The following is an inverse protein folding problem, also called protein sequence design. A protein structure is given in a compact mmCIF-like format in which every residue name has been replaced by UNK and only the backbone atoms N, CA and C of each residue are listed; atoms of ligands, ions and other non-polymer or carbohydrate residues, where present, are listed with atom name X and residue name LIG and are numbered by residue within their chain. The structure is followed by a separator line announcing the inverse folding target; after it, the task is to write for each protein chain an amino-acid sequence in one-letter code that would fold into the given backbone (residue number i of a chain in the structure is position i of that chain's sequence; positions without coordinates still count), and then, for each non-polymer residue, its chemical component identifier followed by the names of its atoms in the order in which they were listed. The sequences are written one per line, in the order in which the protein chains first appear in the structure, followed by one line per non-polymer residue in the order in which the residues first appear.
data_IF_692497407703
#
_entry.id   IF_692497407703
#
_cell.length_a   1.000
_cell.length_b   1.000
_cell.length_c   1.000
_cell.angle_alpha   90.00
_cell.angle_beta   90.00
_cell.angle_gamma   90.00
#
_symmetry.space_group_name_H-M   'P 1'
#
loop_
_entity.id
_entity.type
_entity.pdbx_description
1 polymer ?
#
# COMPACT_ATOMS: atom_id res chain seq x y z
N UNK A 1 8.83 0.15 -1.87
CA UNK A 1 7.80 -1.08 -2.58
C UNK A 1 7.49 -2.20 -2.34
N UNK A 2 6.15 -2.99 -2.28
CA UNK A 2 5.98 -4.31 -1.70
C UNK A 2 5.32 -4.73 -2.60
N UNK A 3 4.84 -6.35 -2.58
CA UNK A 3 4.41 -6.88 -3.30
C UNK A 3 3.53 -8.03 -2.84
N UNK A 4 2.25 -8.17 -2.98
CA UNK A 4 1.50 -9.15 -2.06
C UNK A 4 0.58 -10.01 -3.14
N UNK A 5 0.43 -11.13 -2.41
CA UNK A 5 -0.62 -12.24 -2.96
C UNK A 5 -1.89 -12.71 -2.52
N UNK A 6 -2.21 -13.55 -2.89
CA UNK A 6 -3.48 -14.19 -2.43
C UNK A 6 -4.39 -12.86 -1.67
N UNK A 7 -5.15 -13.48 -0.36
CA UNK A 7 -6.45 -12.99 -0.33
C UNK A 7 -6.26 -11.06 0.22
N UNK A 8 -5.24 -10.87 0.60
CA UNK A 8 -5.06 -10.03 1.46
C UNK A 8 -3.74 -9.05 0.80
N UNK A 9 -3.75 -9.45 -0.50
CA UNK A 9 -2.45 -8.95 -1.40
C UNK A 9 -2.10 -7.61 -1.46
N UNK A 10 -3.47 -6.60 -1.33
CA UNK A 10 -3.23 -5.26 -1.74
C UNK A 10 -2.42 -5.03 -0.18
N UNK A 11 -3.18 -5.03 1.16
CA UNK A 11 -3.04 -4.71 2.25
C UNK A 11 -1.15 -5.02 2.65
N UNK A 12 -1.58 -6.06 2.24
CA UNK A 12 0.34 -6.46 2.56
C UNK A 12 1.33 -6.04 1.66
N UNK A 13 1.14 -5.90 0.12
CA UNK A 13 2.11 -5.23 -0.02
C UNK A 13 1.77 -3.57 0.08
N UNK A 14 0.96 -3.03 0.49
CA UNK A 14 0.85 -1.57 1.07
C UNK A 14 1.90 -1.63 2.47
N UNK A 15 2.00 -2.86 3.43
CA UNK A 15 2.87 -2.84 4.74
C UNK A 15 4.08 -2.91 3.95
N UNK A 16 4.47 -4.03 3.03
CA UNK A 16 6.03 -4.01 2.98
C UNK A 16 6.52 -2.61 2.56
N UNK A 17 5.28 -2.11 1.87
CA UNK A 17 5.97 -0.77 0.70
C UNK A 17 6.56 0.74 1.70
N UNK A 18 5.36 0.72 2.77
CA UNK A 18 5.78 1.24 4.08
C UNK A 18 6.98 0.67 4.67
N UNK A 19 7.57 -0.62 4.83
CA UNK A 19 8.54 -0.74 5.50
C UNK A 19 9.75 -0.62 4.68
N UNK A 20 9.87 -0.30 3.28
CA UNK A 20 10.78 -0.47 2.05
C UNK A 20 12.13 0.79 2.93
N UNK A 21 13.08 0.17 2.43
CA UNK A 21 14.71 0.93 2.74
C UNK A 21 14.47 1.98 1.89
N UNK A 22 13.64 2.03 0.62
CA UNK A 22 13.44 3.33 -0.58
C UNK A 22 12.69 4.59 0.58
N UNK A 23 12.23 4.42 1.47
CA UNK A 23 11.34 5.16 2.51
C UNK A 23 11.91 5.77 3.50
N UNK A 24 12.96 6.34 3.17
CA UNK A 24 14.25 7.13 4.39
C UNK A 24 13.31 8.07 5.37
N UNK A 25 11.91 8.41 4.71
CA UNK A 25 11.14 9.18 6.04
C UNK A 25 9.92 8.90 6.47
N UNK A 26 9.69 8.61 7.79
CA UNK A 26 8.02 8.19 8.11
C UNK A 26 6.97 8.81 7.23
N UNK A 27 5.92 8.59 6.66
CA UNK A 27 4.90 9.05 6.25
C UNK A 27 4.18 9.63 7.72
N UNK A 28 4.54 9.30 8.23
CA UNK A 28 3.93 10.25 9.69
C UNK A 28 4.05 11.76 9.45
N UNK A 29 2.81 12.51 10.25
CA UNK A 29 2.93 13.87 9.22
C UNK A 29 2.70 14.57 7.83
N UNK A 30 2.62 13.52 6.88
CA UNK A 30 2.05 13.90 5.64
C UNK A 30 0.88 14.48 5.16
N UNK A 31 0.55 15.39 4.94
CA UNK A 31 -0.37 15.98 4.53
C UNK A 31 -1.37 15.81 3.49
N UNK A 32 -0.37 14.63 2.46
CA UNK A 32 -0.68 13.99 1.25
C UNK A 32 -0.04 13.27 1.00
N UNK A 33 -0.49 11.84 0.17
CA UNK A 33 0.02 10.79 0.08
C UNK A 33 -0.26 10.22 -1.72
N UNK A 34 0.67 10.19 -2.03
CA UNK A 34 0.29 9.78 -3.92
C UNK A 34 0.94 8.01 -3.47
N UNK A 35 -0.08 7.32 -4.66
CA UNK A 35 0.43 6.07 -4.21
C UNK A 35 0.02 5.37 -5.25
N UNK A 36 0.40 4.12 -6.09
CA UNK A 36 0.62 3.41 -7.26
C UNK A 36 0.06 2.38 -7.27
N UNK A 37 -1.12 1.29 -7.56
CA UNK A 37 -1.51 -0.22 -7.48
C UNK A 37 -1.27 -0.61 -8.94
N UNK A 38 -0.84 -1.49 -8.84
CA UNK A 38 -0.46 -2.44 -9.93
C UNK A 38 -1.02 -4.04 -9.82
N UNK A 39 -1.88 -4.41 -10.66
CA UNK A 39 -2.53 -5.32 -10.54
C UNK A 39 -2.91 -5.97 -11.57
N UNK A 40 -3.44 -7.20 -11.47
CA UNK A 40 -3.65 -8.00 -13.40
C UNK A 40 -5.40 -7.69 -13.07
N UNK A 41 -6.42 -8.10 -14.33
CA UNK A 41 -7.78 -8.02 -13.93
C UNK A 41 -8.75 -7.88 -12.90
N UNK A 42 -8.18 -8.75 -12.07
CA UNK A 42 -8.83 -9.27 -11.18
C UNK A 42 -8.63 -8.12 -9.58
N UNK A 43 -7.88 -6.87 -9.94
CA UNK A 43 -7.59 -6.05 -8.80
C UNK A 43 -8.82 -5.22 -8.72
N UNK A 44 -9.15 -5.33 -7.55
CA UNK A 44 -10.89 -4.29 -7.26
C UNK A 44 -10.59 -3.32 -6.64
N UNK A 45 -11.16 -2.50 -6.47
CA UNK A 45 -11.68 -1.05 -5.60
C UNK A 45 -11.20 -1.29 -4.69
N UNK A 46 -12.24 -2.98 -3.75
CA UNK A 46 -12.20 -2.82 -2.37
C UNK A 46 -10.66 -3.23 -1.83
N UNK A 47 -9.80 -3.71 -2.66
CA UNK A 47 -8.69 -4.15 -2.46
C UNK A 47 -7.42 -2.76 -2.62
N UNK A 48 -8.12 -2.11 -3.82
CA UNK A 48 -7.45 -0.65 -3.40
C UNK A 48 -7.39 -0.19 -2.28
N UNK A 49 -9.06 0.02 -1.70
CA UNK A 49 -9.54 0.86 -0.26
C UNK A 49 -8.56 -0.14 0.54
N UNK A 50 -8.24 -1.37 0.68
CA UNK A 50 -7.58 -2.01 1.72
C UNK A 50 -5.76 -1.45 1.94
N UNK A 51 -5.57 -1.37 0.76
CA UNK A 51 -3.93 -1.04 0.51
C UNK A 51 -4.00 1.07 1.23
N UNK A 52 -5.20 1.62 0.72
CA UNK A 52 -5.05 3.01 1.18
C UNK A 52 -5.62 3.15 2.70
N UNK A 53 -5.74 2.38 3.12
CA UNK A 53 -6.19 2.17 4.60
C UNK A 53 -5.18 2.23 5.43
N UNK A 54 -4.28 0.85 5.01
CA UNK A 54 -2.78 0.65 5.57
C UNK A 54 -1.86 1.80 5.28
N UNK A 55 -1.98 2.51 4.35
CA UNK A 55 -1.34 3.80 4.08
C UNK A 55 -1.38 4.83 4.88
N UNK A 56 -2.88 4.84 5.20
CA UNK A 56 -3.00 6.22 6.06
C UNK A 56 -3.21 5.91 7.24
N UNK A 57 -2.67 4.42 8.21
CA UNK A 57 -3.02 4.39 9.36
C UNK A 57 -1.02 4.76 9.72
N UNK A 58 -0.44 4.63 8.71
CA UNK A 58 1.10 4.56 8.94
C UNK A 58 1.48 6.11 9.37
#
# INVERSE_FOLDING_TARGET
MGIGSGKNRAAEAAKEALASPLLDVSVEGSRGVLFNIVGGSSLTLVEVNDAAEVIKEA
#
